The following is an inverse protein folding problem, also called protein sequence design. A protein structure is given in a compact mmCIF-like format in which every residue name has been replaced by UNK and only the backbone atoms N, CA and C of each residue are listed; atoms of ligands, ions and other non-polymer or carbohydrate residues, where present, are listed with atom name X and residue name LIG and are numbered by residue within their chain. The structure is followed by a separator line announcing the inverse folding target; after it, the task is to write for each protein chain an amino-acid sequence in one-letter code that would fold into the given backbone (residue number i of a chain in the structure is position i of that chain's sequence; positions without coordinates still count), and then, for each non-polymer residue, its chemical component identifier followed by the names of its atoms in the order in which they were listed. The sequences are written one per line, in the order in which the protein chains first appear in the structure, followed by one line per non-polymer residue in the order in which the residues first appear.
data_IF_513500970360
#
_entry.id   IF_513500970360
#
_cell.length_a   1.000
_cell.length_b   1.000
_cell.length_c   1.000
_cell.angle_alpha   90.00
_cell.angle_beta   90.00
_cell.angle_gamma   90.00
#
_symmetry.space_group_name_H-M   'P 1'
#
loop_
_entity.id
_entity.type
_entity.pdbx_description
1 polymer ?
#
# COMPACT_ATOMS: atom_id res chain seq x y z
N UNK A 1 18.92 -20.15 -51.01
CA UNK A 1 17.71 -19.80 -50.27
C UNK A 1 16.90 -18.34 -50.35
N UNK A 2 15.44 -18.61 -50.07
CA UNK A 2 14.98 -17.32 -50.35
C UNK A 2 14.97 -16.45 -49.32
N UNK A 3 14.94 -15.25 -49.72
CA UNK A 3 14.83 -14.20 -48.92
C UNK A 3 13.84 -13.98 -48.08
N UNK A 4 13.38 -13.60 -46.83
CA UNK A 4 12.28 -13.80 -45.52
C UNK A 4 11.27 -12.73 -46.30
N UNK A 5 10.35 -12.53 -46.30
CA UNK A 5 9.22 -11.52 -46.56
C UNK A 5 9.07 -10.58 -44.88
N UNK A 6 8.70 -9.38 -45.02
CA UNK A 6 8.47 -8.43 -43.87
C UNK A 6 7.33 -8.92 -43.43
N UNK A 7 6.73 -9.75 -43.44
CA UNK A 7 5.67 -10.09 -42.66
C UNK A 7 6.46 -11.43 -41.87
N UNK A 8 7.25 -11.98 -42.37
CA UNK A 8 8.08 -13.39 -41.59
C UNK A 8 9.17 -12.79 -40.58
N UNK A 9 9.59 -11.52 -41.04
CA UNK A 9 10.20 -10.63 -40.23
C UNK A 9 9.56 -10.35 -38.75
N UNK A 10 8.71 -9.41 -39.03
CA UNK A 10 7.93 -9.15 -38.38
C UNK A 10 7.29 -10.11 -36.96
N UNK A 11 6.74 -11.36 -37.42
CA UNK A 11 6.32 -12.26 -37.28
C UNK A 11 7.62 -13.33 -35.52
N UNK A 12 8.56 -13.42 -36.24
CA UNK A 12 9.85 -13.26 -35.74
C UNK A 12 10.17 -12.94 -34.88
N UNK A 13 10.20 -11.25 -34.87
CA UNK A 13 10.34 -10.54 -33.81
C UNK A 13 9.75 -10.25 -32.71
N UNK A 14 8.01 -10.74 -33.79
CA UNK A 14 7.13 -10.87 -32.38
C UNK A 14 7.26 -12.14 -31.38
N UNK A 15 7.66 -13.13 -31.78
CA UNK A 15 7.88 -14.44 -30.95
C UNK A 15 8.80 -14.42 -30.28
N UNK A 16 10.02 -13.70 -30.46
CA UNK A 16 11.17 -13.29 -29.75
C UNK A 16 10.64 -12.17 -28.65
N UNK A 17 9.91 -11.17 -29.03
CA UNK A 17 9.27 -10.20 -27.65
C UNK A 17 8.06 -10.47 -26.92
N UNK A 18 7.26 -11.82 -27.24
CA UNK A 18 5.97 -12.87 -26.57
C UNK A 18 6.63 -13.60 -25.52
N UNK A 19 7.16 -12.91 -23.81
CA UNK A 19 7.66 -13.91 -23.08
C UNK A 19 5.84 -14.97 -22.80
N UNK A 20 6.15 -16.15 -23.11
CA UNK A 20 5.43 -17.35 -22.34
C UNK A 20 4.78 -17.09 -21.00
N UNK A 21 3.98 -17.22 -20.65
CA UNK A 21 3.75 -17.97 -19.12
C UNK A 21 3.71 -19.12 -19.03
N UNK A 22 5.11 -19.48 -18.26
CA UNK A 22 5.52 -21.00 -18.20
C UNK A 22 5.60 -20.83 -16.55
N UNK A 23 5.83 -22.08 -15.88
CA UNK A 23 5.78 -21.93 -14.48
C UNK A 23 6.83 -21.64 -14.05
N UNK A 24 8.42 -21.69 -14.68
CA UNK A 24 9.32 -20.90 -14.46
C UNK A 24 9.33 -19.16 -14.22
N UNK A 25 9.07 -18.78 -15.00
CA UNK A 25 8.56 -17.16 -15.02
C UNK A 25 7.65 -16.85 -13.71
N UNK A 26 6.77 -17.71 -13.43
CA UNK A 26 5.94 -17.13 -12.36
C UNK A 26 6.90 -17.61 -11.27
N UNK A 27 7.68 -18.62 -11.13
CA UNK A 27 8.63 -18.43 -9.90
C UNK A 27 9.57 -17.54 -9.84
N UNK A 28 10.24 -17.02 -11.20
CA UNK A 28 10.79 -15.91 -11.09
C UNK A 28 10.04 -14.54 -10.44
N UNK A 29 8.34 -14.19 -10.76
CA UNK A 29 8.13 -13.64 -10.13
C UNK A 29 7.63 -14.00 -8.72
N UNK A 30 7.11 -14.95 -8.12
CA UNK A 30 6.99 -15.55 -6.99
C UNK A 30 8.72 -15.14 -5.94
N UNK A 31 9.68 -15.00 -6.38
CA UNK A 31 11.36 -14.87 -5.99
C UNK A 31 11.40 -14.34 -5.40
N UNK A 32 11.25 -12.95 -6.94
CA UNK A 32 10.76 -11.45 -6.79
C UNK A 32 10.42 -10.86 -5.71
N UNK A 33 8.95 -11.66 -5.40
CA UNK A 33 7.73 -10.73 -4.17
C UNK A 33 8.00 -11.05 -3.40
N UNK A 34 8.68 -12.29 -3.22
CA UNK A 34 9.45 -12.77 -1.86
C UNK A 34 10.55 -11.84 -1.26
N UNK A 35 10.74 -11.05 -1.90
CA UNK A 35 12.09 -10.06 -1.48
C UNK A 35 11.23 -8.47 -1.11
N UNK A 36 9.63 -8.91 -1.79
CA UNK A 36 9.16 -7.20 -1.66
C UNK A 36 9.43 -6.27 -3.28
N UNK A 37 10.16 -6.85 -3.95
CA UNK A 37 10.53 -6.11 -5.05
C UNK A 37 8.85 -5.41 -6.05
N UNK A 38 9.63 -4.49 -5.97
CA UNK A 38 8.43 -3.44 -7.36
C UNK A 38 8.11 -4.31 -8.44
N UNK A 39 6.66 -4.18 -9.30
CA UNK A 39 6.70 -4.91 -10.14
C UNK A 39 7.23 -4.70 -11.39
N UNK A 40 7.88 -3.62 -11.53
CA UNK A 40 9.12 -3.06 -12.67
C UNK A 40 10.40 -4.02 -12.52
N UNK A 41 10.66 -3.94 -10.98
CA UNK A 41 12.10 -4.99 -10.92
C UNK A 41 11.95 -6.38 -11.28
N UNK A 42 10.55 -6.93 -10.61
CA UNK A 42 10.19 -8.28 -10.76
C UNK A 42 9.99 -8.31 -12.38
N UNK A 43 9.30 -7.58 -13.07
CA UNK A 43 9.19 -7.83 -14.37
C UNK A 43 10.77 -7.89 -15.33
N UNK A 44 11.45 -6.91 -14.94
CA UNK A 44 12.78 -6.88 -15.25
C UNK A 44 13.37 -8.54 -15.10
N UNK A 45 13.90 -8.94 -14.12
CA UNK A 45 14.09 -9.95 -13.75
C UNK A 45 13.39 -11.53 -14.40
N UNK A 46 12.06 -11.20 -14.41
CA UNK A 46 11.39 -12.09 -14.81
C UNK A 46 11.52 -11.96 -16.57
N UNK A 47 11.87 -10.93 -17.36
CA UNK A 47 12.35 -11.03 -18.75
C UNK A 47 11.13 -10.72 -19.22
N UNK A 48 10.02 -10.23 -18.42
CA UNK A 48 8.42 -9.88 -19.02
C UNK A 48 8.26 -8.16 -18.91
N UNK A 49 7.66 -7.75 -20.03
CA UNK A 49 7.25 -6.35 -20.26
C UNK A 49 6.05 -6.35 -19.21
N UNK A 50 6.02 -5.13 -18.89
CA UNK A 50 4.72 -4.72 -17.42
C UNK A 50 3.59 -5.25 -18.32
N UNK A 51 3.72 -4.71 -19.33
CA UNK A 51 2.04 -4.89 -20.22
C UNK A 51 1.98 -6.18 -20.25
N UNK A 52 2.68 -6.91 -20.11
CA UNK A 52 2.48 -8.60 -20.36
C UNK A 52 1.88 -9.07 -18.91
N UNK A 53 2.50 -8.84 -17.88
CA UNK A 53 2.26 -8.86 -16.63
C UNK A 53 0.72 -8.76 -16.40
N UNK A 54 0.24 -7.33 -16.55
CA UNK A 54 -1.13 -6.78 -16.45
C UNK A 54 -1.73 -7.72 -16.97
N UNK A 55 -1.71 -7.57 -18.30
CA UNK A 55 -2.51 -8.90 -19.45
C UNK A 55 -2.87 -10.19 -18.39
N UNK A 56 -1.50 -10.65 -17.76
CA UNK A 56 -1.84 -12.22 -16.88
C UNK A 56 -2.68 -11.67 -15.93
N UNK A 57 -2.67 -10.66 -15.60
CA UNK A 57 -2.99 -10.86 -13.52
C UNK A 57 -4.64 -10.62 -14.12
N UNK A 58 -4.81 -9.69 -15.22
CA UNK A 58 -6.21 -9.67 -15.80
C UNK A 58 -6.95 -10.70 -15.99
N UNK A 59 -6.79 -11.62 -16.96
CA UNK A 59 -6.79 -12.93 -17.17
C UNK A 59 -6.86 -14.18 -16.37
N UNK A 60 -5.83 -13.64 -15.37
CA UNK A 60 -5.81 -14.62 -14.03
C UNK A 60 -5.84 -14.15 -12.91
N UNK A 61 -7.00 -13.52 -12.14
CA UNK A 61 -6.87 -13.10 -10.95
C UNK A 61 -6.47 -13.90 -9.57
N UNK A 62 -6.33 -15.59 -9.72
CA UNK A 62 -5.17 -16.06 -8.57
C UNK A 62 -4.02 -15.91 -8.46
N UNK A 63 -3.47 -15.62 -10.05
CA UNK A 63 -1.55 -15.12 -9.62
C UNK A 63 -1.35 -13.65 -9.22
N UNK A 64 -2.63 -12.67 -8.83
CA UNK A 64 -2.49 -11.60 -8.03
C UNK A 64 -2.43 -11.89 -6.76
N UNK A 65 -3.45 -12.96 -6.05
CA UNK A 65 -3.62 -12.76 -4.78
C UNK A 65 -2.49 -14.14 -4.67
N UNK A 66 -1.83 -14.70 -5.16
CA UNK A 66 -0.49 -15.61 -5.28
C UNK A 66 0.38 -14.60 -5.05
N UNK A 67 0.82 -13.41 -6.00
CA UNK A 67 1.96 -12.61 -5.38
C UNK A 67 1.47 -11.54 -4.55
N UNK A 68 0.82 -11.47 -4.16
CA UNK A 68 0.25 -10.66 -2.46
C UNK A 68 0.79 -11.68 -1.19
N UNK A 69 0.08 -13.04 -1.38
CA UNK A 69 0.72 -13.92 -0.53
C UNK A 69 2.22 -13.79 -0.48
N UNK A 70 3.18 -13.64 -1.35
CA UNK A 70 4.35 -13.48 -1.51
C UNK A 70 5.24 -12.43 -0.69
N UNK A 71 4.67 -11.51 -1.40
CA UNK A 71 5.04 -10.24 -0.53
C UNK A 71 5.10 -10.00 1.10
N UNK A 72 3.94 -11.23 1.85
CA UNK A 72 4.03 -11.17 3.05
C UNK A 72 5.28 -11.96 3.70
N UNK A 73 6.18 -12.63 2.94
CA UNK A 73 7.48 -13.46 3.29
C UNK A 73 7.92 -12.87 3.80
N UNK A 74 8.62 -11.26 3.23
CA UNK A 74 9.43 -10.71 4.36
C UNK A 74 9.09 -10.16 5.20
N UNK A 75 7.91 -9.15 5.28
CA UNK A 75 7.73 -8.81 6.87
C UNK A 75 7.52 -10.34 7.81
N UNK A 76 6.89 -11.09 7.25
CA UNK A 76 6.59 -12.33 8.08
C UNK A 76 8.40 -12.85 8.87
N UNK A 77 9.22 -13.20 7.60
CA UNK A 77 10.53 -13.66 8.12
C UNK A 77 11.27 -12.49 8.87
N UNK A 78 10.95 -11.28 9.23
CA UNK A 78 11.45 -10.11 9.91
C UNK A 78 10.65 -10.22 11.33
N UNK A 79 9.39 -10.53 11.32
CA UNK A 79 8.92 -11.13 12.49
C UNK A 79 9.05 -12.22 13.24
N UNK A 80 9.23 -13.14 12.33
CA UNK A 80 10.07 -14.71 13.09
C UNK A 80 11.67 -13.77 13.61
N UNK A 81 12.04 -13.07 13.48
CA UNK A 81 13.50 -13.06 13.93
C UNK A 81 13.07 -12.56 15.24
N UNK A 82 12.67 -11.45 15.19
CA UNK A 82 12.30 -10.87 16.34
C UNK A 82 11.31 -11.55 17.32
N UNK A 83 10.66 -12.96 16.82
CA UNK A 83 10.09 -13.54 18.03
C UNK A 83 11.08 -14.54 18.63
N UNK A 84 11.68 -15.14 17.45
CA UNK A 84 12.87 -16.12 18.04
C UNK A 84 14.12 -15.11 19.23
N UNK A 85 14.13 -14.02 18.90
CA UNK A 85 15.18 -13.29 19.85
C UNK A 85 14.18 -12.87 20.93
N UNK A 86 12.85 -12.62 21.26
CA UNK A 86 12.06 -12.48 22.49
C UNK A 86 12.23 -14.04 23.17
N UNK A 87 12.15 -15.34 22.15
CA UNK A 87 11.79 -16.27 22.80
C UNK A 87 13.97 -17.11 23.56
N UNK A 88 14.76 -16.27 23.18
CA UNK A 88 16.07 -16.70 23.30
C UNK A 88 16.90 -17.85 22.23
N UNK A 89 15.64 -17.49 21.39
CA UNK A 89 16.77 -18.56 20.41
C UNK A 89 17.78 -18.24 19.55
N UNK A 90 18.22 -19.07 18.68
CA UNK A 90 19.75 -18.28 17.28
C UNK A 90 18.87 -17.77 16.72
N UNK A 91 18.93 -16.39 16.25
CA UNK A 91 18.60 -15.45 15.54
C UNK A 91 19.70 -15.75 14.04
N UNK A 92 18.76 -16.20 12.58
CA UNK A 92 19.83 -16.16 11.76
C UNK A 92 20.22 -15.31 10.57
N UNK A 93 19.77 -13.86 10.98
CA UNK A 93 19.84 -13.04 10.78
C UNK A 93 19.93 -11.44 11.23
N UNK A 94 20.19 -10.45 11.16
CA UNK A 94 20.14 -9.22 12.08
C UNK A 94 18.70 -8.49 12.58
N UNK A 95 18.89 -8.61 13.84
CA UNK A 95 17.59 -7.99 14.38
C UNK A 95 17.12 -6.73 14.25
N UNK A 96 18.00 -5.71 14.30
CA UNK A 96 18.43 -3.89 13.85
C UNK A 96 17.35 -3.69 12.45
N UNK A 97 17.76 -4.70 11.58
CA UNK A 97 17.00 -4.65 10.47
C UNK A 97 15.99 -4.83 10.81
N UNK A 98 15.60 -6.12 11.00
CA UNK A 98 14.15 -6.93 11.14
C UNK A 98 13.58 -5.80 11.78
N UNK A 99 13.43 -4.93 13.01
CA UNK A 99 12.52 -3.90 13.21
C UNK A 99 12.52 -3.38 12.65
N UNK A 100 13.44 -2.24 11.91
CA UNK A 100 14.00 -1.28 10.49
C UNK A 100 12.39 -1.54 9.81
N UNK A 101 12.91 -2.86 9.51
CA UNK A 101 12.07 -2.81 8.21
C UNK A 101 10.46 -3.01 8.56
N UNK A 102 10.20 -3.77 9.32
CA UNK A 102 8.94 -3.73 10.09
C UNK A 102 7.74 -2.30 9.94
N UNK A 103 9.06 -1.54 11.00
CA UNK A 103 8.52 -0.23 11.02
C UNK A 103 8.14 0.89 9.96
N UNK A 104 8.99 0.36 8.82
CA UNK A 104 8.75 1.25 7.94
C UNK A 104 7.96 0.52 7.11
N UNK A 105 7.20 -0.79 6.70
CA UNK A 105 6.43 -1.73 6.44
C UNK A 105 5.08 -1.82 7.04
N UNK A 106 5.09 -1.34 8.25
CA UNK A 106 3.77 -1.05 8.66
C UNK A 106 3.92 -0.29 10.10
N UNK A 107 3.91 0.86 10.10
CA UNK A 107 4.13 2.30 10.48
C UNK A 107 3.14 2.21 11.75
N UNK A 108 1.65 2.35 11.14
CA UNK A 108 0.59 2.49 11.92
C UNK A 108 0.58 0.67 12.98
N UNK A 109 1.01 0.29 13.67
CA UNK A 109 1.42 -0.59 14.27
C UNK A 109 2.23 -0.90 14.61
N UNK A 110 3.58 -0.68 14.35
CA UNK A 110 4.98 -0.64 14.81
C UNK A 110 5.62 0.53 14.75
N UNK A 111 5.48 1.83 14.40
CA UNK A 111 5.78 2.77 14.20
C UNK A 111 5.57 3.46 15.83
N UNK A 112 6.95 4.55 15.97
CA UNK A 112 6.98 5.11 17.67
C UNK A 112 5.85 6.07 17.47
N UNK A 113 5.27 5.63 18.75
CA UNK A 113 3.85 6.90 18.72
C UNK A 113 4.47 7.68 20.22
N UNK A 114 4.59 9.15 19.69
CA UNK A 114 5.17 9.93 20.18
C UNK A 114 3.66 10.60 21.20
N UNK A 115 3.87 10.03 22.63
CA UNK A 115 3.16 10.90 23.33
C UNK A 115 3.20 12.20 24.06
N UNK A 116 2.92 13.67 23.04
CA UNK A 116 3.46 14.83 23.63
C UNK A 116 2.17 15.44 24.94
N UNK A 117 2.55 15.57 26.00
CA UNK A 117 2.45 16.47 26.88
C UNK A 117 2.19 17.29 26.29
N UNK A 118 1.30 18.66 26.26
CA UNK A 118 1.27 20.09 25.96
C UNK A 118 1.56 20.19 27.69
N UNK A 119 1.99 21.03 28.34
CA UNK A 119 2.04 21.89 29.30
C UNK A 119 2.63 23.59 29.12
N UNK A 120 1.40 24.31 29.09
CA UNK A 120 1.66 25.48 28.50
C UNK A 120 -0.16 26.05 28.90
N UNK A 121 -0.43 27.29 29.17
CA UNK A 121 -1.22 28.03 28.91
C UNK A 121 -1.85 28.73 27.56
N UNK A 122 -2.63 28.19 26.77
CA UNK A 122 -3.01 28.08 25.38
C UNK A 122 -3.65 29.25 25.74
N UNK A 123 -2.54 30.45 25.43
CA UNK A 123 -3.57 31.86 24.83
C UNK A 123 -3.99 31.59 23.29
N UNK A 124 -5.15 31.40 23.39
CA UNK A 124 -6.21 31.83 22.14
C UNK A 124 -5.62 33.17 22.44
N UNK A 125 -4.92 33.94 21.23
CA UNK A 125 -5.00 35.20 21.05
C UNK A 125 -6.65 35.59 20.96
N UNK A 126 -6.51 36.94 21.68
CA UNK A 126 -7.47 37.55 21.88
C UNK A 126 -8.61 37.75 20.66
N UNK A 127 -9.84 37.00 20.66
CA UNK A 127 -10.62 36.58 19.42
C UNK A 127 -10.83 38.59 18.97
N UNK A 128 -10.87 38.86 17.91
CA UNK A 128 -11.41 40.15 17.80
C UNK A 128 -12.34 40.23 18.03
N UNK A 129 -13.07 41.30 18.60
CA UNK A 129 -14.22 40.97 19.25
C UNK A 129 -15.81 40.74 18.02
N UNK A 130 -15.33 41.39 16.86
CA UNK A 130 -16.23 41.05 15.56
C UNK A 130 -16.11 39.59 15.78
N UNK A 131 -14.98 38.61 15.36
CA UNK A 131 -14.71 37.31 15.05
C UNK A 131 -15.90 36.66 16.41
N UNK A 132 -16.18 37.19 17.47
CA UNK A 132 -16.85 36.69 18.61
C UNK A 132 -17.91 36.57 18.14
N UNK A 133 -18.63 37.88 18.17
CA UNK A 133 -20.32 37.80 17.19
C UNK A 133 -20.65 37.66 15.84
N UNK A 134 -19.22 37.22 15.55
CA UNK A 134 -19.78 36.35 13.63
C UNK A 134 -20.03 35.12 14.56
N UNK A 135 -19.19 34.35 15.33
CA UNK A 135 -19.35 32.75 15.92
C UNK A 135 -20.48 32.65 16.82
N UNK A 136 -21.27 34.16 17.73
CA UNK A 136 -22.23 33.55 18.48
C UNK A 136 -23.61 33.30 17.36
N UNK A 137 -23.50 34.94 16.69
CA UNK A 137 -24.44 34.43 15.26
C UNK A 137 -24.61 33.17 14.77
N UNK A 138 -23.68 32.90 14.24
CA UNK A 138 -23.73 31.70 13.40
C UNK A 138 -24.03 30.79 14.49
N UNK A 139 -23.77 29.97 15.94
CA UNK A 139 -24.12 29.25 16.43
C UNK A 139 -25.51 29.10 16.90
N UNK A 140 -26.00 31.17 16.93
CA UNK A 140 -27.53 30.79 17.01
C UNK A 140 -28.61 30.23 16.02
N UNK A 141 -28.03 31.05 15.25
CA UNK A 141 -28.17 30.24 13.22
C UNK A 141 -28.62 29.50 13.21
N UNK A 142 -27.47 28.21 13.74
CA UNK A 142 -27.29 27.07 13.86
C UNK A 142 -28.44 26.28 14.51
N UNK A 143 -28.21 26.54 15.50
CA UNK A 143 -29.38 25.70 16.86
C UNK A 143 -30.54 26.37 16.08
N UNK A 144 -31.21 27.65 15.54
CA UNK A 144 -32.28 27.38 15.22
C UNK A 144 -32.73 26.72 14.39
N UNK A 145 -31.91 26.47 13.07
CA UNK A 145 -32.07 25.59 11.63
C UNK A 145 -32.13 24.13 12.48
N UNK A 146 -31.82 23.88 13.28
CA UNK A 146 -31.93 22.43 13.98
C UNK A 146 -33.32 22.11 14.72
N UNK A 147 -33.47 23.31 15.14
CA UNK A 147 -34.97 23.17 16.42
C UNK A 147 -36.12 23.10 15.11
N UNK A 148 -36.22 24.03 13.73
CA UNK A 148 -36.88 23.64 12.31
C UNK A 148 -37.12 22.93 12.07
N UNK A 149 -36.20 22.19 11.69
CA UNK A 149 -35.97 20.77 11.03
C UNK A 149 -36.37 19.43 12.12
N UNK A 150 -35.96 19.54 13.58
CA UNK A 150 -36.63 18.21 14.35
C UNK A 150 -38.48 18.83 14.34
N UNK A 151 -38.65 20.24 14.66
CA UNK A 151 -39.62 20.60 14.49
C UNK A 151 -40.74 19.89 13.01
N UNK A 152 -40.26 20.11 12.23
CA UNK A 152 -40.54 19.23 11.04
C UNK A 152 -41.10 18.13 10.90
N UNK A 153 -39.70 17.74 11.07
CA UNK A 153 -39.81 15.93 11.35
C UNK A 153 -40.97 15.25 12.22
N UNK A 154 -41.40 16.00 13.33
CA UNK A 154 -42.39 16.00 14.24
C UNK A 154 -43.45 15.94 13.25
N UNK A 155 -43.94 16.57 12.61
CA UNK A 155 -45.25 16.97 11.90
C UNK A 155 -45.52 15.89 10.80
N UNK A 156 -44.48 15.59 10.16
CA UNK A 156 -44.51 14.14 9.64
C UNK A 156 -44.77 12.97 9.94
N UNK A 157 -44.17 12.37 11.04
CA UNK A 157 -44.85 11.81 11.91
C UNK A 157 -46.11 11.13 12.27
#
# INVERSE_FOLDING_TARGET
MARPTKKEIWKRNIAYGVTKMTSEVIQKFEQAFAIDATIAEACDYADVSPSTYHSWVNKYPELLDKFNRMRQKLPLKSKENIARSVHGEPVLGDISLSKWLIERQQPEKYGETLKLQHSGEVVTGESHPEDEELRLQFKGKLQENIRRRAIEKSKQE
#
